data_IF_981308129931
#
_entry.id   IF_981308129931
#
_cell.length_a   1.000
_cell.length_b   1.000
_cell.length_c   1.000
_cell.angle_alpha   90.00
_cell.angle_beta   90.00
_cell.angle_gamma   90.00
#
_symmetry.space_group_name_H-M   'P 1'
#
loop_
_entity.id
_entity.type
_entity.pdbx_description
1 polymer ?
#
# COMPACT_ATOMS: atom_id res chain seq x y z
N UNK A 1 11.79 3.50 17.96
CA UNK A 1 12.06 4.57 17.41
C UNK A 1 11.05 6.22 16.87
N UNK A 2 9.57 5.71 17.36
CA UNK A 2 9.32 7.21 17.66
C UNK A 2 8.80 7.62 15.59
N UNK A 3 8.69 6.69 14.92
CA UNK A 3 9.34 7.44 13.65
C UNK A 3 7.70 7.26 13.21
N UNK A 4 6.71 6.71 13.58
CA UNK A 4 5.38 6.91 13.48
C UNK A 4 4.75 8.80 13.09
N UNK A 5 5.81 9.45 14.21
CA UNK A 5 5.76 10.79 14.67
C UNK A 5 6.41 11.56 14.08
N UNK A 6 7.08 10.82 12.82
CA UNK A 6 8.06 11.88 12.38
C UNK A 6 7.54 12.32 11.21
N UNK A 7 7.42 13.65 10.96
CA UNK A 7 7.75 14.76 9.53
C UNK A 7 8.80 14.22 9.02
N UNK A 8 9.09 14.20 8.02
CA UNK A 8 10.47 13.83 7.04
C UNK A 8 9.49 14.68 5.53
N UNK A 9 10.97 15.55 5.07
CA UNK A 9 11.28 16.22 4.01
C UNK A 9 10.54 15.69 2.53
N UNK A 10 9.56 16.25 1.92
CA UNK A 10 8.70 15.22 1.48
C UNK A 10 8.55 16.13 0.01
N UNK A 11 8.80 15.62 -1.04
CA UNK A 11 8.44 16.07 -2.34
C UNK A 11 6.78 15.81 -2.78
N UNK A 12 5.94 16.74 -2.15
CA UNK A 12 4.53 17.08 -2.34
C UNK A 12 3.71 17.03 -3.56
N UNK A 13 3.74 16.01 -4.76
CA UNK A 13 3.46 16.27 -5.72
C UNK A 13 1.40 16.47 -5.56
N UNK A 14 1.69 17.77 -6.47
CA UNK A 14 -0.19 17.79 -6.44
C UNK A 14 -0.94 17.25 -7.40
N UNK A 15 -0.28 16.64 -8.14
CA UNK A 15 -1.26 15.72 -9.07
C UNK A 15 -1.22 13.92 -9.28
N UNK A 16 -0.08 13.99 -7.80
CA UNK A 16 0.08 12.51 -7.27
C UNK A 16 -1.04 11.53 -7.06
N UNK A 17 -0.88 10.54 -7.17
CA UNK A 17 -1.99 9.34 -6.57
C UNK A 17 -1.79 9.63 -4.84
N UNK A 18 -0.62 9.77 -4.32
CA UNK A 18 -0.65 9.76 -2.97
C UNK A 18 -1.09 11.45 -2.23
N UNK A 19 -1.57 12.80 -2.96
CA UNK A 19 -1.93 13.33 -2.28
C UNK A 19 -3.24 13.14 -2.09
N UNK A 20 -4.04 13.66 -0.53
CA UNK A 20 -5.49 13.69 -0.56
C UNK A 20 -5.83 14.49 0.54
N UNK A 21 -7.03 14.87 0.62
CA UNK A 21 -7.20 16.22 1.55
C UNK A 21 -8.56 15.50 2.90
N UNK A 22 -8.22 16.29 3.66
CA UNK A 22 -8.83 16.45 5.04
C UNK A 22 -9.43 17.40 5.79
N UNK A 23 -9.94 17.50 6.48
CA UNK A 23 -10.78 18.59 7.75
C UNK A 23 -10.04 17.75 9.06
N UNK A 24 -9.37 19.02 9.93
CA UNK A 24 -9.26 18.37 11.33
C UNK A 24 -10.27 18.46 12.19
N UNK A 25 -10.52 17.74 12.81
CA UNK A 25 -11.88 17.70 13.62
C UNK A 25 -11.35 18.26 15.39
N UNK A 26 -12.52 18.74 16.10
CA UNK A 26 -11.84 19.79 17.14
C UNK A 26 -11.47 18.80 17.97
N UNK A 27 -10.89 16.99 18.10
CA UNK A 27 -9.85 16.64 19.09
C UNK A 27 -8.57 16.10 18.19
N UNK A 28 -8.11 16.81 16.83
CA UNK A 28 -6.90 16.99 16.49
C UNK A 28 -7.23 15.62 15.64
N UNK A 29 -8.29 15.43 15.31
CA UNK A 29 -7.99 13.56 14.32
C UNK A 29 -8.67 14.39 12.91
N UNK A 30 -7.62 13.69 12.18
CA UNK A 30 -7.41 14.06 10.40
C UNK A 30 -8.90 13.09 9.76
N UNK A 31 -9.90 13.64 9.23
CA UNK A 31 -11.10 13.31 8.77
C UNK A 31 -10.81 13.70 7.10
N UNK A 32 -11.16 12.36 6.03
CA UNK A 32 -10.94 12.90 4.75
C UNK A 32 -12.19 13.25 4.28
N UNK A 33 -12.14 14.22 3.50
CA UNK A 33 -12.44 15.05 2.94
C UNK A 33 -12.51 15.39 1.01
N UNK A 34 -13.30 15.63 0.10
CA UNK A 34 -13.56 15.62 -1.23
C UNK A 34 -12.53 17.00 -1.50
N UNK A 35 -11.73 16.68 -2.55
CA UNK A 35 -10.90 18.08 -3.47
C UNK A 35 -11.84 19.69 -3.34
N UNK A 36 -11.02 20.04 -2.85
CA UNK A 36 -11.56 21.54 -2.75
C UNK A 36 -11.19 21.91 -3.75
N UNK A 37 -12.31 22.82 -4.69
CA UNK A 37 -11.74 23.97 -5.76
C UNK A 37 -10.45 24.76 -5.69
N UNK A 38 -10.13 25.30 -4.59
CA UNK A 38 -8.94 25.40 -4.31
C UNK A 38 -8.51 25.83 -2.94
N UNK A 39 -7.51 26.03 -2.72
CA UNK A 39 -6.79 26.06 -0.87
C UNK A 39 -5.70 27.12 -1.15
N UNK A 40 -6.23 28.58 -0.23
CA UNK A 40 -5.11 29.69 -0.12
C UNK A 40 -4.52 29.07 0.90
N UNK A 41 -2.90 29.05 0.45
CA UNK A 41 -1.84 29.54 1.13
C UNK A 41 -1.08 30.78 1.28
N UNK A 42 -0.61 31.14 2.86
CA UNK A 42 0.02 32.45 2.84
C UNK A 42 1.41 31.81 3.46
N UNK A 43 2.57 32.22 3.42
CA UNK A 43 3.79 32.14 4.44
C UNK A 43 3.66 30.35 4.84
N UNK A 44 3.74 30.28 3.37
CA UNK A 44 3.44 28.08 3.80
C UNK A 44 2.39 27.46 4.18
N UNK A 45 1.75 28.25 5.04
CA UNK A 45 0.54 28.02 5.94
C UNK A 45 -0.90 28.08 5.08
N UNK A 46 -2.00 27.01 5.14
CA UNK A 46 -3.26 27.41 4.84
C UNK A 46 -3.90 28.60 5.23
N UNK A 47 -4.80 29.34 4.87
CA UNK A 47 -5.31 30.75 5.02
C UNK A 47 -6.11 30.62 5.96
N UNK A 48 -7.35 29.45 5.52
CA UNK A 48 -8.25 28.80 6.45
C UNK A 48 -8.00 27.80 7.05
N UNK A 49 -7.44 27.74 8.54
CA UNK A 49 -7.49 26.14 9.36
C UNK A 49 -8.17 25.75 9.48
N UNK A 50 -9.58 26.13 9.64
CA UNK A 50 -10.91 25.51 9.65
C UNK A 50 -11.23 24.92 8.42
N UNK A 51 -10.61 25.07 7.14
CA UNK A 51 -11.15 24.67 6.36
C UNK A 51 -10.51 23.27 5.43
N UNK A 52 -10.76 22.64 4.51
CA UNK A 52 -10.07 21.34 3.74
C UNK A 52 -8.66 21.72 3.81
N UNK A 53 -7.74 20.45 3.96
CA UNK A 53 -6.18 20.99 4.47
C UNK A 53 -5.46 20.14 3.38
N UNK A 54 -4.21 19.81 2.99
CA UNK A 54 -3.70 19.15 2.15
C UNK A 54 -3.12 18.31 3.14
N UNK A 55 -3.68 16.34 2.77
CA UNK A 55 -2.40 15.39 3.46
C UNK A 55 -2.26 14.81 2.57
N UNK A 56 -0.65 14.07 3.22
CA UNK A 56 0.26 12.86 1.77
C UNK A 56 -0.17 11.94 3.10
N UNK A 57 -0.24 10.72 2.25
CA UNK A 57 -1.10 9.86 2.82
C UNK A 57 -2.20 9.78 4.14
N UNK A 58 -2.95 10.63 4.15
CA UNK A 58 -3.87 10.95 5.40
C UNK A 58 -3.78 11.29 5.98
N UNK A 59 -2.37 11.88 5.86
CA UNK A 59 -1.80 13.00 7.09
C UNK A 59 -1.72 14.32 6.74
N UNK A 60 -1.99 15.48 7.49
CA UNK A 60 -2.19 17.03 7.40
C UNK A 60 -1.02 16.94 6.91
N UNK A 61 -0.45 17.99 6.08
CA UNK A 61 1.00 18.55 6.26
C UNK A 61 0.76 20.04 6.71
N UNK A 62 1.55 20.53 7.41
CA UNK A 62 1.41 21.61 8.31
C UNK A 62 2.11 22.76 7.32
N UNK A 63 2.47 22.74 6.03
CA UNK A 63 3.53 23.90 5.81
C UNK A 63 3.88 23.27 4.40
N UNK A 64 4.12 23.91 3.48
CA UNK A 64 4.74 24.11 2.32
C UNK A 64 5.36 25.19 2.06
N UNK A 65 6.23 24.52 1.18
CA UNK A 65 7.81 25.67 0.46
C UNK A 65 8.10 24.75 -0.90
N UNK A 66 8.67 26.29 -1.77
CA UNK A 66 9.24 25.63 -2.92
C UNK A 66 9.86 25.14 -3.22
N UNK A 67 10.90 25.06 -2.09
CA UNK A 67 12.00 24.17 -2.34
C UNK A 67 12.29 23.07 -1.12
N UNK A 68 13.20 22.48 -1.39
CA UNK A 68 13.71 21.36 -1.15
C UNK A 68 13.87 21.55 0.44
N UNK A 69 15.04 22.52 0.61
CA UNK A 69 15.70 22.81 1.76
C UNK A 69 14.44 23.84 2.75
N UNK A 70 13.42 23.73 2.32
CA UNK A 70 13.12 24.34 3.36
C UNK A 70 12.38 25.47 3.87
N UNK A 71 13.47 26.58 2.68
CA UNK A 71 13.66 27.61 3.02
C UNK A 71 12.60 29.11 2.61
N UNK A 72 12.00 28.28 1.74
CA UNK A 72 11.22 29.65 1.16
C UNK A 72 9.23 28.99 1.01
N UNK A 73 8.90 29.69 2.11
CA UNK A 73 7.34 29.11 2.25
C UNK A 73 6.58 29.93 0.87
N UNK A 74 5.97 28.56 0.75
CA UNK A 74 4.79 28.79 -0.40
C UNK A 74 3.67 29.75 0.15
N UNK A 75 3.54 30.86 -1.43
CA UNK A 75 2.42 31.51 -0.85
C UNK A 75 2.01 31.63 -2.38
N UNK A 76 0.65 31.47 -2.33
CA UNK A 76 -0.46 31.06 -3.59
C UNK A 76 -1.28 30.17 -3.14
N UNK A 77 -2.12 29.83 -4.45
CA UNK A 77 -2.91 29.16 -4.25
C UNK A 77 -2.97 27.30 -5.03
N UNK A 78 -3.20 26.73 -4.17
CA UNK A 78 -3.39 25.23 -4.91
C UNK A 78 -4.29 24.64 -5.66
N UNK A 79 -4.58 24.24 -6.76
CA UNK A 79 -5.73 24.10 -7.30
C UNK A 79 -5.73 22.31 -7.96
N UNK A 80 -6.60 21.88 -6.83
CA UNK A 80 -6.47 20.23 -7.00
C UNK A 80 -7.10 20.02 -8.19
N UNK A 81 -7.89 20.10 -8.95
CA UNK A 81 -8.28 19.69 -10.16
C UNK A 81 -6.93 20.05 -11.47
N UNK A 82 -6.62 21.12 -11.17
CA UNK A 82 -5.20 21.21 -11.86
C UNK A 82 -4.06 20.32 -11.96
N UNK A 83 -4.19 19.83 -10.52
CA UNK A 83 -3.09 19.49 -10.13
C UNK A 83 -1.62 20.20 -9.88
N UNK A 84 -1.79 21.42 -9.93
CA UNK A 84 -1.05 22.38 -9.84
C UNK A 84 -0.86 22.91 -8.51
N UNK A 85 -0.01 24.01 -8.09
CA UNK A 85 -0.26 25.86 -7.70
C UNK A 85 0.40 26.84 -7.70
N UNK A 86 -0.35 27.60 -7.95
CA UNK A 86 0.07 28.75 -8.62
C UNK A 86 0.06 30.06 -7.80
N UNK A 87 1.82 30.84 -7.77
CA UNK A 87 2.05 31.87 -6.65
C UNK A 87 0.83 33.17 -7.13
N UNK A 88 0.91 34.07 -6.32
CA UNK A 88 0.67 35.58 -6.45
C UNK A 88 0.85 36.20 -8.17
N UNK A 89 2.34 35.67 -8.08
CA UNK A 89 3.35 36.36 -9.10
C UNK A 89 2.91 35.50 -10.54
N UNK A 90 1.93 34.50 -10.41
CA UNK A 90 1.99 33.57 -11.75
C UNK A 90 2.68 32.36 -11.95
N UNK A 91 3.80 32.07 -11.25
CA UNK A 91 4.49 31.16 -11.09
C UNK A 91 3.81 29.64 -10.62
N UNK A 92 3.85 28.64 -11.49
CA UNK A 92 3.26 27.48 -11.11
C UNK A 92 4.26 26.40 -11.23
N UNK A 93 3.78 25.56 -9.45
CA UNK A 93 4.66 24.31 -9.58
C UNK A 93 3.38 23.12 -9.42
N UNK A 94 3.90 22.31 -10.07
CA UNK A 94 3.25 20.76 -10.16
C UNK A 94 3.53 19.85 -8.75
N UNK A 95 4.99 20.56 -7.99
CA UNK A 95 5.24 19.89 -6.94
C UNK A 95 5.29 21.25 -5.59
N UNK A 96 5.01 20.70 -4.77
CA UNK A 96 5.96 21.54 -3.14
C UNK A 96 6.70 20.25 -2.37
N UNK A 97 7.49 21.70 -1.68
CA UNK A 97 7.95 20.74 -0.72
C UNK A 97 7.12 20.74 1.11
N UNK A 98 7.00 19.57 1.58
CA UNK A 98 6.81 19.40 2.81
C UNK A 98 7.47 18.37 4.34
N UNK A 99 6.84 19.13 5.14
CA UNK A 99 7.18 18.07 6.56
C UNK A 99 5.88 17.30 6.66
N UNK A 100 5.86 15.84 5.24
CA UNK A 100 5.09 14.72 5.66
C UNK A 100 5.26 13.75 6.15
N UNK A 101 4.25 12.81 6.84
CA UNK A 101 4.41 11.60 6.85
C UNK A 101 4.41 10.44 5.64
N UNK A 102 5.61 9.41 6.22
CA UNK A 102 5.91 8.61 5.28
C UNK A 102 4.91 7.21 5.68
N UNK A 103 4.11 6.28 4.58
CA UNK A 103 3.38 5.37 4.98
C UNK A 103 3.60 4.24 4.05
N UNK A 104 3.66 3.23 4.50
CA UNK A 104 4.06 1.46 3.96
C UNK A 104 5.26 0.94 4.15
N UNK A 105 6.23 1.14 3.22
CA UNK A 105 7.35 0.56 3.27
C UNK A 105 8.43 1.61 3.32
N UNK A 106 8.31 2.71 2.65
CA UNK A 106 8.96 4.10 3.41
C UNK A 106 9.41 4.14 5.00
N UNK A 107 7.86 3.90 5.79
CA UNK A 107 8.12 4.31 6.74
C UNK A 107 8.50 3.10 7.63
N UNK A 108 8.80 1.91 7.26
CA UNK A 108 9.76 0.50 7.80
C UNK A 108 10.59 1.24 7.43
N UNK A 109 11.51 1.29 6.28
CA UNK A 109 13.20 1.87 6.16
C UNK A 109 13.50 2.72 6.88
N UNK A 110 12.78 4.21 7.12
CA UNK A 110 12.98 4.61 8.46
C UNK A 110 13.09 4.23 9.73
N UNK A 111 11.96 3.49 9.95
CA UNK A 111 12.24 2.64 11.25
C UNK A 111 13.20 1.98 11.40
N UNK A 112 13.75 1.49 10.88
CA UNK A 112 14.58 0.66 10.67
C UNK A 112 16.20 1.07 10.52
N UNK A 113 16.02 2.35 9.78
CA UNK A 113 17.32 3.34 9.35
C UNK A 113 17.60 4.14 11.00
N UNK A 114 16.45 4.75 11.48
CA UNK A 114 16.90 5.28 12.94
C UNK A 114 17.01 3.95 14.01
N UNK A 115 16.08 2.82 14.43
CA UNK A 115 16.62 2.09 14.87
C UNK A 115 18.35 1.21 15.09
N UNK A 116 18.67 1.07 13.81
CA UNK A 116 20.35 0.27 13.87
C UNK A 116 20.88 1.46 13.59
N UNK A 117 21.03 2.96 13.97
CA UNK A 117 21.62 4.08 13.67
C UNK A 117 23.21 3.31 14.65
N UNK A 118 22.39 3.22 15.53
CA UNK A 118 24.01 2.88 16.47
C UNK A 118 24.85 1.71 16.18
N UNK A 119 24.70 1.08 14.75
CA UNK A 119 25.19 0.00 13.95
C UNK A 119 25.69 0.50 12.46
N UNK A 120 25.50 1.95 12.59
CA UNK A 120 25.46 2.57 11.19
C UNK A 120 24.13 2.66 10.26
N UNK A 121 24.26 3.62 8.95
CA UNK A 121 22.80 4.01 8.47
C UNK A 121 22.79 3.35 7.17
N UNK A 122 22.36 1.76 7.76
CA UNK A 122 21.99 0.42 6.56
C UNK A 122 21.23 -0.24 6.78
N UNK A 123 20.36 0.39 7.83
CA UNK A 123 19.29 -0.39 8.35
C UNK A 123 17.91 -0.71 7.42
N UNK A 124 18.05 0.45 6.07
CA UNK A 124 16.87 1.06 5.12
C UNK A 124 17.06 -0.34 4.15
N UNK A 125 18.62 -0.73 3.95
CA UNK A 125 18.81 -1.35 2.66
C UNK A 125 17.86 -2.82 3.52
N UNK A 126 18.28 -3.10 4.76
CA UNK A 126 17.38 -4.79 4.62
C UNK A 126 15.98 -4.88 4.24
N UNK A 127 15.40 -3.92 4.56
CA UNK A 127 14.09 -3.81 3.85
C UNK A 127 13.80 -3.44 2.54
N UNK A 128 14.49 -2.64 2.41
CA UNK A 128 14.70 -2.70 0.73
C UNK A 128 14.89 -4.51 -0.08
N UNK A 129 16.20 -5.03 0.42
CA UNK A 129 16.24 -6.31 0.08
C UNK A 129 15.04 -7.06 0.53
N UNK A 130 14.09 -7.34 1.72
CA UNK A 130 13.17 -7.56 1.91
C UNK A 130 11.81 -8.08 1.52
N UNK A 131 11.96 -6.68 0.93
CA UNK A 131 10.84 -6.10 0.10
C UNK A 131 10.82 -6.85 -1.43
N UNK A 132 11.96 -7.12 -1.60
CA UNK A 132 12.39 -7.28 -3.04
C UNK A 132 12.25 -9.02 -3.02
N UNK A 133 12.67 -9.22 -2.17
CA UNK A 133 12.25 -11.18 -1.97
C UNK A 133 11.37 -11.57 -1.75
N UNK A 134 10.62 -10.99 -1.03
CA UNK A 134 8.89 -11.11 -0.82
C UNK A 134 8.24 -10.54 -2.18
N UNK A 135 8.21 -9.43 -2.81
CA UNK A 135 7.47 -9.66 -3.66
C UNK A 135 7.61 -10.59 -5.07
N UNK A 136 9.00 -11.18 -4.88
CA UNK A 136 9.40 -12.32 -5.67
C UNK A 136 8.70 -13.24 -5.35
N UNK A 137 8.93 -13.74 -4.08
CA UNK A 137 8.36 -15.35 -3.34
C UNK A 137 7.18 -15.22 -3.86
N UNK A 138 6.40 -13.99 -3.35
CA UNK A 138 4.88 -14.17 -3.64
C UNK A 138 4.46 -14.29 -5.19
N UNK A 139 5.50 -13.85 -6.33
CA UNK A 139 5.03 -13.49 -7.76
C UNK A 139 5.03 -15.25 -8.08
N UNK A 140 5.92 -16.18 -7.89
CA UNK A 140 6.23 -17.35 -7.74
C UNK A 140 4.97 -17.79 -7.38
N UNK A 141 4.33 -17.22 -6.10
CA UNK A 141 3.33 -18.41 -5.35
C UNK A 141 2.24 -18.40 -6.14
N UNK A 142 1.70 -16.89 -6.72
CA UNK A 142 0.71 -16.38 -6.96
C UNK A 142 0.29 -16.72 -8.76
N UNK A 143 1.83 -16.87 -9.37
CA UNK A 143 2.30 -17.68 -10.89
C UNK A 143 1.29 -19.10 -10.81
N UNK A 144 1.74 -19.79 -9.89
CA UNK A 144 1.91 -21.09 -9.82
C UNK A 144 -0.03 -21.52 -9.19
N UNK A 145 -0.57 -20.75 -8.59
CA UNK A 145 -1.82 -20.80 -8.21
C UNK A 145 -2.59 -20.29 -9.41
N UNK A 146 -2.21 -19.17 -9.94
CA UNK A 146 -3.14 -19.93 -11.50
C UNK A 146 -3.24 -19.76 -12.81
N UNK A 147 -1.74 -20.86 -12.75
CA UNK A 147 -1.59 -21.95 -13.43
C UNK A 147 -2.30 -23.08 -13.08
N UNK A 148 -2.19 -23.72 -11.61
CA UNK A 148 -3.39 -24.76 -11.38
C UNK A 148 -4.62 -24.21 -11.55
N UNK A 149 -5.28 -22.79 -11.57
CA UNK A 149 -6.36 -22.53 -11.86
C UNK A 149 -6.96 -22.77 -13.28
N UNK A 150 -5.82 -22.16 -14.37
CA UNK A 150 -6.14 -21.61 -16.01
C UNK A 150 -6.16 -23.37 -16.26
N UNK A 151 -5.51 -24.46 -15.89
CA UNK A 151 -5.28 -26.02 -16.42
C UNK A 151 -6.61 -26.24 -15.77
N UNK A 152 -6.90 -26.16 -14.83
CA UNK A 152 -8.47 -27.06 -14.06
C UNK A 152 -9.62 -26.26 -14.57
N UNK A 153 -9.67 -25.01 -15.57
CA UNK A 153 -10.57 -24.48 -16.14
C UNK A 153 -10.76 -24.50 -17.37
N UNK A 154 -9.72 -24.67 -18.12
CA UNK A 154 -9.68 -24.36 -19.38
C UNK A 154 -8.47 -25.39 -20.20
N UNK A 155 -7.77 -26.21 -19.27
CA UNK A 155 -7.01 -27.38 -19.41
C UNK A 155 -4.92 -26.67 -19.59
N UNK A 156 -4.23 -27.53 -20.02
CA UNK A 156 -3.30 -27.55 -20.64
C UNK A 156 -2.99 -26.55 -21.21
N UNK A 157 -3.55 -26.22 -22.44
CA UNK A 157 -2.91 -25.59 -22.99
C UNK A 157 -3.41 -23.67 -22.96
N UNK A 158 -4.10 -23.70 -21.41
CA UNK A 158 -4.51 -22.05 -21.46
C UNK A 158 -3.20 -21.87 -20.33
N UNK A 159 -2.27 -22.72 -20.08
CA UNK A 159 -1.44 -22.35 -18.81
C UNK A 159 -0.39 -21.58 -19.21
N UNK A 160 0.31 -21.07 -20.94
CA UNK A 160 1.25 -20.79 -21.33
C UNK A 160 0.47 -19.30 -21.89
N UNK A 161 -0.56 -19.16 -21.91
CA UNK A 161 -1.37 -17.64 -22.31
C UNK A 161 -1.32 -17.40 -21.14
N UNK A 162 -1.99 -18.05 -19.68
CA UNK A 162 -1.89 -17.53 -18.77
C UNK A 162 -0.85 -16.59 -18.28
N UNK A 163 0.61 -17.66 -18.25
CA UNK A 163 1.72 -17.07 -17.49
C UNK A 163 2.19 -15.60 -18.15
N UNK A 164 2.05 -15.66 -19.78
CA UNK A 164 2.07 -14.52 -20.44
C UNK A 164 1.73 -12.98 -20.00
N UNK A 165 0.01 -12.98 -19.84
CA UNK A 165 -0.98 -12.55 -19.36
C UNK A 165 -0.09 -11.63 -17.69
N UNK A 166 0.17 -13.14 -17.12
CA UNK A 166 0.55 -12.84 -15.81
C UNK A 166 1.51 -11.75 -15.94
N UNK A 167 2.80 -11.92 -16.41
CA UNK A 167 4.05 -11.29 -16.81
C UNK A 167 3.58 -9.80 -17.10
N UNK A 168 2.51 -9.94 -17.84
CA UNK A 168 2.35 -8.46 -18.39
C UNK A 168 1.56 -7.54 -17.68
N UNK A 169 1.13 -8.57 -16.37
CA UNK A 169 -0.13 -7.75 -15.67
C UNK A 169 1.04 -7.06 -14.52
N UNK A 170 2.08 -8.24 -13.92
CA UNK A 170 3.32 -6.90 -13.63
C UNK A 170 3.87 -5.45 -13.92
N UNK A 171 3.89 -5.72 -14.88
CA UNK A 171 4.40 -4.59 -15.86
C UNK A 171 3.13 -3.35 -15.60
N UNK A 172 1.83 -3.74 -15.72
CA UNK A 172 0.57 -2.83 -15.84
C UNK A 172 0.99 -2.27 -14.20
N UNK A 173 1.07 -3.49 -13.12
CA UNK A 173 0.84 -3.05 -11.86
C UNK A 173 1.98 -2.00 -11.45
N UNK A 174 2.84 -1.48 -11.94
CA UNK A 174 4.53 -0.74 -11.99
C UNK A 174 3.56 0.13 -12.33
N UNK A 175 3.00 0.16 -13.43
CA UNK A 175 2.77 2.15 -13.76
C UNK A 175 1.18 2.31 -13.53
N UNK A 176 0.63 1.26 -12.69
CA UNK A 176 -0.89 2.07 -12.51
C UNK A 176 -0.77 2.76 -10.69
N UNK A 177 -1.63 3.30 -10.31
CA UNK A 177 -1.83 4.64 -8.95
C UNK A 177 -1.83 3.02 -7.78
N UNK A 178 -1.22 3.46 -6.43
CA UNK A 178 -1.31 2.32 -5.65
C UNK A 178 -2.70 2.40 -5.43
N UNK A 179 -3.59 3.18 -5.16
CA UNK A 179 -4.85 3.37 -4.47
C UNK A 179 -5.97 2.01 -5.80
N UNK A 180 -5.86 2.38 -6.94
CA UNK A 180 -6.31 1.39 -7.76
C UNK A 180 -5.67 0.41 -8.19
N UNK A 181 -4.88 -0.45 -7.36
CA UNK A 181 -4.21 -1.44 -7.33
C UNK A 181 -5.10 -2.51 -5.94
N UNK A 182 -4.76 -1.77 -4.80
CA UNK A 182 -5.75 -1.95 -3.54
C UNK A 182 -6.77 -2.15 -3.77
N UNK A 183 -8.05 -1.09 -4.70
CA UNK A 183 -9.32 -1.17 -4.50
C UNK A 183 -9.47 -2.69 -5.63
N UNK A 184 -8.78 -2.58 -6.95
CA UNK A 184 -8.69 -3.62 -7.49
C UNK A 184 -8.76 -5.23 -7.09
N UNK A 185 -7.78 -5.55 -6.09
CA UNK A 185 -7.46 -6.08 -5.13
C UNK A 185 -8.42 -6.66 -3.80
N UNK A 186 -8.76 -5.75 -3.55
CA UNK A 186 -9.94 -6.01 -3.17
C UNK A 186 -11.70 -6.72 -3.29
N UNK A 187 -11.58 -6.05 -4.46
CA UNK A 187 -13.06 -6.39 -5.41
C UNK A 187 -12.39 -8.19 -5.56
N UNK A 188 -11.15 -8.09 -6.46
CA UNK A 188 -11.09 -9.48 -6.36
C UNK A 188 -10.76 -10.83 -5.28
N UNK A 189 -10.12 -10.14 -4.44
CA UNK A 189 -10.25 -10.72 -3.16
C UNK A 189 -11.64 -11.26 -2.67
N UNK A 190 -12.60 -10.08 -2.69
CA UNK A 190 -14.16 -10.85 -2.12
C UNK A 190 -14.87 -11.70 -3.23
N UNK A 191 -14.42 -11.97 -4.59
CA UNK A 191 -14.65 -13.11 -5.33
C UNK A 191 -14.51 -13.90 -5.17
N UNK A 192 -13.14 -13.98 -5.05
CA UNK A 192 -12.26 -15.88 -4.17
C UNK A 192 -13.17 -15.76 -3.17
N UNK A 193 -13.49 -15.12 -2.28
CA UNK A 193 -13.08 -15.48 -0.37
C UNK A 193 -14.85 -16.06 -0.44
N UNK A 194 -16.34 -15.36 -0.94
CA UNK A 194 -17.11 -15.65 -1.18
C UNK A 194 -17.31 -17.27 -1.40
N UNK A 195 -17.19 -17.60 -2.32
CA UNK A 195 -17.91 -18.99 -2.81
C UNK A 195 -16.59 -20.21 -2.03
N UNK A 196 -15.57 -19.59 -1.83
CA UNK A 196 -14.43 -20.88 -1.17
C UNK A 196 -14.82 -20.71 0.82
N UNK A 197 -15.64 -19.71 1.12
CA UNK A 197 -16.22 -19.59 2.35
C UNK A 197 -17.52 -20.30 2.76
N UNK A 198 -18.70 -20.04 1.58
CA UNK A 198 -19.46 -21.15 1.47
C UNK A 198 -18.61 -22.87 1.23
N UNK A 199 -18.04 -22.87 0.46
CA UNK A 199 -17.54 -24.26 0.62
C UNK A 199 -17.18 -25.02 1.71
N UNK A 200 -16.84 -23.92 2.55
CA UNK A 200 -16.01 -24.07 3.53
C UNK A 200 -17.10 -24.66 4.85
N UNK A 201 -18.24 -24.07 4.82
CA UNK A 201 -18.97 -24.20 5.54
C UNK A 201 -20.26 -25.37 5.33
N UNK A 202 -20.59 -25.59 4.14
CA UNK A 202 -20.63 -26.86 3.99
C UNK A 202 -20.16 -28.02 3.97
N UNK A 203 -18.65 -28.02 3.82
CA UNK A 203 -17.84 -29.35 3.95
C UNK A 203 -17.25 -28.93 5.36
N UNK A 204 -17.46 -28.42 6.08
CA UNK A 204 -17.00 -28.51 7.86
C UNK A 204 -17.37 -29.52 8.44
N UNK A 205 -18.73 -30.12 8.48
CA UNK A 205 -19.32 -31.33 9.23
C UNK A 205 -17.83 -32.61 8.46
N UNK A 206 -17.97 -32.68 7.27
CA UNK A 206 -16.93 -33.76 6.56
C UNK A 206 -15.66 -33.62 7.03
N UNK A 207 -15.28 -32.26 7.01
CA UNK A 207 -13.77 -32.51 7.56
C UNK A 207 -13.54 -32.28 8.87
N UNK A 208 -14.46 -32.24 9.80
CA UNK A 208 -14.54 -32.47 11.42
C UNK A 208 -14.32 -34.25 10.98
N UNK A 209 -15.11 -34.63 10.51
CA UNK A 209 -14.98 -36.52 10.69
C UNK A 209 -13.77 -37.47 10.06
N UNK A 210 -13.55 -36.87 8.95
CA UNK A 210 -12.24 -36.96 8.49
C UNK A 210 -11.07 -36.61 9.12
N UNK A 211 -10.76 -35.48 10.18
CA UNK A 211 -9.85 -35.45 10.78
C UNK A 211 -10.12 -36.04 11.85
N UNK A 212 -11.47 -36.15 12.94
CA UNK A 212 -11.39 -37.27 13.91
C UNK A 212 -11.03 -39.15 13.63
N UNK A 213 -11.25 -39.29 12.46
CA UNK A 213 -11.07 -40.71 11.82
C UNK A 213 -9.47 -40.59 11.92
N UNK A 214 -8.38 -39.78 11.21
CA UNK A 214 -7.21 -39.10 11.12
C UNK A 214 -6.41 -39.62 12.16
N UNK A 215 -7.18 -38.63 13.32
CA UNK A 215 -6.84 -39.01 15.05
C UNK A 215 -6.80 -40.13 15.63
N UNK A 216 -8.05 -40.30 15.13
CA UNK A 216 -7.89 -41.74 15.68
C UNK A 216 -7.36 -42.97 15.19
N UNK A 217 -6.96 -42.95 13.87
CA UNK A 217 -5.80 -43.72 13.11
C UNK A 217 -4.35 -44.09 14.31
N UNK A 218 -3.99 -43.24 14.92
CA UNK A 218 -2.70 -42.63 15.45
C UNK A 218 -1.60 -42.69 14.44
N UNK A 219 -1.36 -42.64 13.27
CA UNK A 219 -0.79 -43.02 12.64
C UNK A 219 0.94 -42.64 12.71
N UNK A 220 1.19 -41.56 13.75
CA UNK A 220 2.48 -41.28 14.23
C UNK A 220 3.12 -41.93 15.38
N UNK A 221 1.87 -43.18 15.65
CA UNK A 221 2.57 -43.94 16.47
C UNK A 221 2.94 -45.29 15.34
N UNK A 222 4.01 -45.76 15.48
CA UNK A 222 4.97 -47.12 14.58
C UNK A 222 4.01 -47.91 15.12
N UNK A 223 2.92 -48.49 13.98
CA UNK A 223 2.28 -49.77 14.62
C UNK A 223 3.61 -50.65 14.64
N UNK A 224 4.14 -51.73 15.49
CA UNK A 224 4.30 -52.73 15.58
C UNK A 224 4.28 -53.81 14.97
N UNK A 225 4.46 -53.79 13.72
CA UNK A 225 4.35 -54.72 13.24
C UNK A 225 4.09 -54.95 11.36
N UNK A 226 3.73 -53.53 11.04
CA UNK A 226 3.33 -53.35 9.47
C UNK A 226 4.75 -53.32 8.78
N UNK A 227 5.56 -54.71 8.36
CA UNK A 227 6.30 -54.86 7.87
C UNK A 227 6.01 -54.65 6.02
N UNK A 228 6.57 -53.23 5.46
CA UNK A 228 6.34 -53.15 4.01
C UNK A 228 6.44 -54.17 3.27
N UNK A 229 5.51 -54.61 2.79
CA UNK A 229 5.72 -54.87 0.76
C UNK A 229 4.74 -54.01 0.20
#
# INVERSE_FOLDING_TARGET
TGVWNARIPTEVTLGGGDLGYVTVDAMGNNEGADAPAEIRFENGVPADPGGVHIAWHDAYVDMLYVDEAHTTPFTGTVLPDEGLARTDDGQTYESLHGEAFESGAPLTMEGFRRGLSALGDWGHMIVVFSVLLFAISTAIAWSYYGDRCAYYLLGANAVLPYKLVFVIMHFVGAVLPLTVIWNLGDIFLAIVIVPNLIALFMLAPKVAEEANGYFARKPWLRQPGSSRE
#
